data_IF_982754683378
#
_entry.id   IF_982754683378
#
_cell.length_a   1.000
_cell.length_b   1.000
_cell.length_c   1.000
_cell.angle_alpha   90.00
_cell.angle_beta   90.00
_cell.angle_gamma   90.00
#
_symmetry.space_group_name_H-M   'P 1'
#
loop_
_entity.id
_entity.type
_entity.pdbx_description
1 polymer ?
#
# COMPACT_ATOMS: atom_id res chain seq x y z
N UNK A 1 7.14 -10.21 9.20
CA UNK A 1 6.50 -8.49 8.59
C UNK A 1 5.36 -9.50 7.90
N UNK A 2 3.86 -8.94 8.32
CA UNK A 2 2.66 -9.72 8.02
C UNK A 2 1.94 -8.60 7.21
N UNK A 3 2.34 -8.44 5.28
CA UNK A 3 1.69 -6.93 5.25
C UNK A 3 -0.36 -7.64 5.26
N UNK A 4 -1.01 -7.20 6.05
CA UNK A 4 -2.47 -7.58 6.17
C UNK A 4 -3.05 -7.24 4.51
N UNK A 5 -3.05 -7.75 3.53
CA UNK A 5 -3.86 -7.25 2.72
C UNK A 5 -5.22 -8.08 2.52
N UNK A 6 -5.76 -8.51 3.45
CA UNK A 6 -7.04 -8.98 3.98
C UNK A 6 -8.56 -7.72 3.47
N UNK A 7 -7.92 -6.13 3.62
CA UNK A 7 -9.14 -5.40 3.27
C UNK A 7 -8.97 -5.22 1.58
N UNK A 8 -8.06 -5.50 0.76
CA UNK A 8 -7.78 -5.53 -0.30
C UNK A 8 -8.34 -7.23 -0.94
N UNK A 9 -9.60 -7.47 -0.43
CA UNK A 9 -10.06 -8.38 -1.44
C UNK A 9 -10.66 -8.27 -2.30
N UNK A 10 -9.50 -8.11 -3.26
CA UNK A 10 -10.20 -7.77 -4.31
C UNK A 10 -11.22 -8.55 -4.98
N UNK A 11 -12.14 -8.18 -5.36
CA UNK A 11 -13.41 -8.35 -5.53
C UNK A 11 -13.20 -9.31 -7.04
N UNK A 12 -12.44 -9.00 -7.74
CA UNK A 12 -12.06 -10.07 -8.96
C UNK A 12 -10.14 -10.24 -8.99
N UNK A 13 -9.51 -10.93 -8.00
CA UNK A 13 -8.46 -11.90 -8.35
C UNK A 13 -7.32 -11.19 -9.65
N UNK A 14 -6.93 -9.89 -9.56
CA UNK A 14 -5.67 -9.43 -9.48
C UNK A 14 -5.16 -8.06 -8.69
N UNK A 15 -4.06 -8.61 -8.20
CA UNK A 15 -3.14 -7.10 -7.83
C UNK A 15 -3.93 -6.25 -8.70
N UNK A 16 -3.25 -4.85 -8.50
CA UNK A 16 -3.57 -3.79 -9.08
C UNK A 16 -2.05 -3.78 -9.84
N UNK A 17 -2.36 -3.50 -11.34
CA UNK A 17 -0.98 -3.49 -11.90
C UNK A 17 -1.16 -2.02 -12.87
N UNK A 18 0.10 -1.51 -13.00
CA UNK A 18 -0.04 -0.43 -13.78
C UNK A 18 0.85 0.89 -12.99
N UNK A 19 1.01 2.30 -14.02
CA UNK A 19 1.23 2.56 -13.63
C UNK A 19 0.33 4.66 -12.73
N UNK A 20 0.28 4.87 -12.16
CA UNK A 20 -1.20 6.00 -11.29
C UNK A 20 -0.61 6.57 -9.58
N UNK A 21 -1.67 7.10 -9.54
CA UNK A 21 -1.66 7.93 -7.99
C UNK A 21 -2.14 6.53 -6.77
N UNK A 22 -1.54 5.93 -6.20
CA UNK A 22 -1.76 4.93 -5.47
C UNK A 22 -1.75 5.52 -4.01
N UNK A 23 -3.13 5.61 -3.13
CA UNK A 23 -3.07 5.61 -1.99
C UNK A 23 -2.63 4.02 -0.44
N UNK A 24 -1.95 4.64 0.02
CA UNK A 24 -1.73 3.64 1.89
C UNK A 24 -2.17 4.57 2.61
N UNK A 25 -3.03 3.45 3.36
CA UNK A 25 -3.09 4.33 5.01
C UNK A 25 -1.74 3.39 5.90
N UNK A 26 -0.82 4.63 6.41
CA UNK A 26 0.16 3.43 7.24
C UNK A 26 -0.21 4.50 8.26
N UNK A 27 -0.50 3.69 9.71
CA UNK A 27 -0.33 3.77 10.89
C UNK A 27 -1.55 4.74 11.11
N UNK A 28 -2.27 4.89 10.45
CA UNK A 28 -3.68 6.05 10.66
C UNK A 28 -3.49 7.09 9.73
N UNK A 29 -2.48 7.29 8.95
CA UNK A 29 -1.76 8.08 8.08
C UNK A 29 -2.05 8.08 6.02
N UNK A 30 -2.59 8.62 5.85
CA UNK A 30 -2.82 8.36 4.29
C UNK A 30 -1.45 9.03 3.56
N UNK A 31 -1.15 8.10 2.85
CA UNK A 31 -0.27 8.56 1.57
C UNK A 31 -0.46 7.92 0.38
N UNK A 32 0.28 8.89 -0.90
CA UNK A 32 -0.34 8.72 -2.28
C UNK A 32 1.04 8.76 -2.72
N UNK A 33 1.50 7.96 -3.78
CA UNK A 33 2.35 7.71 -4.04
C UNK A 33 2.22 7.65 -6.11
N UNK A 34 2.90 8.57 -6.95
CA UNK A 34 2.70 8.66 -8.15
C UNK A 34 3.90 7.18 -8.98
N UNK A 35 3.25 6.17 -9.27
CA UNK A 35 4.35 5.34 -9.41
C UNK A 35 3.84 4.09 -10.27
N UNK A 36 4.82 3.21 -10.68
CA UNK A 36 4.07 2.11 -10.74
C UNK A 36 3.41 1.44 -9.35
N UNK A 37 2.46 0.28 -9.42
CA UNK A 37 2.09 -0.20 -8.15
C UNK A 37 2.72 -0.86 -7.11
N UNK A 38 4.13 -1.92 -7.71
CA UNK A 38 5.00 -2.51 -6.82
C UNK A 38 6.11 -1.35 -6.41
N UNK A 39 6.28 0.21 -6.90
CA UNK A 39 6.98 0.61 -6.40
C UNK A 39 6.21 1.61 -5.42
N UNK A 40 5.24 2.22 -5.61
CA UNK A 40 4.24 2.54 -4.58
C UNK A 40 3.94 2.04 -3.53
N UNK A 41 4.08 0.95 -3.08
CA UNK A 41 3.64 -0.12 -2.36
C UNK A 41 5.31 -0.40 -2.06
N UNK A 42 6.48 -0.24 -2.17
CA UNK A 42 7.29 -0.33 -1.62
C UNK A 42 7.73 1.08 -1.15
N UNK A 43 7.36 1.94 -1.47
CA UNK A 43 7.46 3.31 -0.71
C UNK A 43 6.47 3.65 0.26
N UNK A 44 5.14 2.98 0.01
CA UNK A 44 4.63 2.81 1.55
C UNK A 44 5.39 1.65 2.36
N UNK A 45 5.85 0.93 2.40
CA UNK A 45 6.61 0.19 3.09
C UNK A 45 8.00 0.81 3.96
N UNK A 46 8.56 1.46 3.25
CA UNK A 46 9.68 2.20 3.43
C UNK A 46 9.04 3.29 4.84
N UNK A 47 8.05 4.48 4.19
CA UNK A 47 7.53 5.12 5.60
C UNK A 47 6.98 3.71 6.61
N UNK A 48 6.12 2.90 6.55
CA UNK A 48 5.57 2.35 7.76
C UNK A 48 7.06 1.83 8.62
N UNK A 49 8.09 1.50 8.18
CA UNK A 49 9.41 1.05 8.25
C UNK A 49 9.97 2.18 9.66
N UNK A 50 10.09 3.37 8.40
CA UNK A 50 10.76 4.34 9.36
C UNK A 50 10.46 4.77 10.27
N UNK A 51 8.53 4.70 10.69
CA UNK A 51 7.46 4.77 11.91
C UNK A 51 7.37 3.57 12.65
N UNK A 52 8.38 2.80 12.20
CA UNK A 52 7.86 1.28 13.20
C UNK A 52 6.66 1.20 13.13
N UNK A 53 6.10 1.62 12.18
CA UNK A 53 4.41 0.94 11.70
C UNK A 53 4.47 -0.95 11.31
N UNK A 54 3.60 -1.88 11.71
CA UNK A 54 3.17 -3.12 10.60
C UNK A 54 3.08 -3.08 9.71
N UNK A 55 1.48 -2.18 9.90
CA UNK A 55 0.35 -2.48 8.84
C UNK A 55 0.38 -1.29 7.77
N UNK A 56 0.40 -1.31 6.41
CA UNK A 56 -0.06 -0.84 5.42
C UNK A 56 -1.32 -1.35 4.84
N UNK A 57 -2.01 -0.37 4.57
CA UNK A 57 -3.03 -0.87 3.89
C UNK A 57 -3.23 -0.20 2.56
N UNK A 58 -3.77 -0.87 1.28
CA UNK A 58 -4.13 -0.04 0.39
C UNK A 58 -5.36 0.30 -0.02
N UNK A 59 -5.25 1.88 -0.57
CA UNK A 59 -6.77 2.72 -0.85
C UNK A 59 -6.93 1.93 -1.99
N UNK A 60 -8.48 1.97 -1.98
CA UNK A 60 -9.12 1.76 -3.29
C UNK A 60 -9.16 2.64 -4.55
#
# INVERSE_FOLDING_TARGET
MRADTTLFQASHGNQPRGWGRWGFQVGGETYFFTAHYREAKRQAFEVARTRGVRVVEVLP
#
